data_IF_469005182347
#
_entry.id   IF_469005182347
#
_cell.length_a   1.000
_cell.length_b   1.000
_cell.length_c   1.000
_cell.angle_alpha   90.00
_cell.angle_beta   90.00
_cell.angle_gamma   90.00
#
_symmetry.space_group_name_H-M   'P 1'
#
loop_
_entity.id
_entity.type
_entity.pdbx_description
1 polymer ?
#
# COMPACT_ATOMS: atom_id res chain seq x y z
N UNK A 1 3.50 1.54 21.32
CA UNK A 1 2.22 2.48 22.19
C UNK A 1 1.14 2.60 21.13
N UNK A 2 -0.01 1.41 21.39
CA UNK A 2 -1.27 1.74 20.19
C UNK A 2 -1.66 2.93 20.95
N UNK A 3 -3.04 3.44 19.99
CA UNK A 3 -3.51 4.83 20.11
C UNK A 3 -4.73 4.25 20.40
N UNK A 4 -6.16 4.87 21.57
CA UNK A 4 -6.95 4.15 21.72
C UNK A 4 -7.94 4.85 20.25
N UNK A 5 -7.41 4.89 19.70
CA UNK A 5 -8.10 5.91 17.79
C UNK A 5 -7.38 5.43 16.91
N UNK A 6 -7.81 5.71 15.08
CA UNK A 6 -7.41 6.00 14.80
C UNK A 6 -6.85 7.04 13.93
N UNK A 7 -5.24 7.40 13.78
CA UNK A 7 -4.84 8.99 13.21
C UNK A 7 -4.70 8.38 11.85
N UNK A 8 -5.50 9.40 11.00
CA UNK A 8 -5.71 9.75 9.60
C UNK A 8 -4.34 10.88 9.09
N UNK A 9 -3.44 10.46 8.09
CA UNK A 9 -2.50 11.43 7.66
C UNK A 9 -2.88 11.76 6.01
N UNK A 10 -3.10 12.78 5.74
CA UNK A 10 -3.76 13.20 3.97
C UNK A 10 -2.43 13.80 3.71
N UNK A 11 -1.43 12.86 2.67
CA UNK A 11 -0.61 14.07 1.42
C UNK A 11 -1.08 14.31 0.46
N UNK A 12 -1.60 15.97 0.33
CA UNK A 12 -2.04 15.88 -1.28
C UNK A 12 -0.75 16.27 -1.69
N UNK A 13 -0.77 16.11 -3.09
CA UNK A 13 0.72 16.04 -3.70
C UNK A 13 0.19 16.25 -4.78
N UNK A 14 1.52 17.37 -5.63
CA UNK A 14 1.42 17.33 -6.84
C UNK A 14 1.57 16.51 -8.04
N UNK A 15 0.69 16.09 -8.58
CA UNK A 15 0.34 14.78 -9.57
C UNK A 15 1.17 15.13 -10.75
N UNK A 16 1.59 16.15 -11.23
CA UNK A 16 2.27 16.42 -12.29
C UNK A 16 3.94 16.34 -12.23
N UNK A 17 4.30 17.34 -11.31
CA UNK A 17 5.76 16.63 -10.45
C UNK A 17 5.89 15.62 -9.99
N UNK A 18 4.94 14.94 -9.29
CA UNK A 18 4.94 13.59 -8.92
C UNK A 18 5.48 12.18 -10.13
N UNK A 19 4.32 12.77 -11.49
CA UNK A 19 4.02 11.76 -12.48
C UNK A 19 5.82 12.32 -13.39
N UNK A 20 6.26 13.18 -12.98
CA UNK A 20 7.84 13.87 -14.05
C UNK A 20 9.05 13.43 -13.24
N UNK A 21 8.54 12.92 -11.84
CA UNK A 21 9.88 12.61 -10.52
C UNK A 21 9.67 11.04 -11.38
N UNK A 22 8.65 10.45 -11.39
CA UNK A 22 8.45 8.81 -11.88
C UNK A 22 8.73 8.43 -13.02
N UNK A 23 8.51 9.48 -14.42
CA UNK A 23 9.45 8.86 -15.63
C UNK A 23 10.60 8.97 -15.28
N UNK A 24 11.51 10.27 -14.74
CA UNK A 24 12.83 10.27 -15.28
C UNK A 24 13.15 9.61 -14.23
N UNK A 25 12.52 8.36 -13.33
CA UNK A 25 13.07 7.32 -12.92
C UNK A 25 12.88 6.03 -13.48
N UNK A 26 11.89 6.28 -14.56
CA UNK A 26 11.88 5.00 -15.38
C UNK A 26 10.88 4.23 -14.59
N UNK A 27 9.67 4.61 -13.69
CA UNK A 27 9.09 3.34 -13.14
C UNK A 27 7.31 4.59 -12.98
N UNK A 28 6.67 3.81 -12.94
CA UNK A 28 4.92 3.87 -12.64
C UNK A 28 5.08 4.61 -11.57
N UNK A 29 3.50 5.56 -11.09
CA UNK A 29 3.56 6.36 -10.14
C UNK A 29 3.40 5.25 -8.86
N UNK A 30 2.84 4.16 -8.92
CA UNK A 30 2.57 3.44 -7.72
C UNK A 30 4.21 2.71 -6.96
N UNK A 31 5.00 1.95 -7.91
CA UNK A 31 6.16 1.69 -7.89
C UNK A 31 7.25 2.61 -7.54
N UNK A 32 7.39 4.16 -8.04
CA UNK A 32 7.88 4.77 -7.15
C UNK A 32 7.30 5.22 -5.81
N UNK A 33 5.95 5.65 -5.54
CA UNK A 33 5.42 5.44 -4.06
C UNK A 33 6.19 4.22 -3.16
N UNK A 34 5.85 3.11 -3.95
CA UNK A 34 6.06 1.69 -3.09
C UNK A 34 7.43 1.90 -2.31
N UNK A 35 8.14 2.54 -3.81
CA UNK A 35 9.79 1.98 -3.16
C UNK A 35 9.71 3.72 -1.90
N UNK A 36 9.37 4.71 -2.40
CA UNK A 36 9.13 6.00 -1.49
C UNK A 36 9.13 5.29 0.11
N UNK A 37 7.60 4.93 0.34
CA UNK A 37 7.60 3.72 1.52
C UNK A 37 8.06 2.97 1.68
N UNK A 38 9.04 1.81 1.17
CA UNK A 38 10.00 0.63 1.96
C UNK A 38 11.15 1.70 2.67
N UNK A 39 11.23 2.28 1.41
CA UNK A 39 12.90 3.36 1.82
C UNK A 39 12.80 4.36 3.50
N UNK A 40 11.19 4.80 3.46
CA UNK A 40 11.09 5.48 4.63
C UNK A 40 10.63 4.74 5.67
N UNK A 41 10.43 3.15 5.45
CA UNK A 41 10.56 1.81 6.34
C UNK A 41 12.02 2.15 7.03
N UNK A 42 13.05 1.49 5.97
CA UNK A 42 14.08 1.25 6.07
C UNK A 42 14.87 2.28 6.65
N UNK A 43 14.65 3.49 6.54
CA UNK A 43 15.95 4.82 6.98
C UNK A 43 15.22 4.71 8.66
N UNK A 44 13.71 4.47 8.71
CA UNK A 44 13.49 4.78 10.35
C UNK A 44 13.90 3.80 11.29
N UNK A 45 13.33 2.07 10.58
CA UNK A 45 13.73 1.01 11.51
C UNK A 45 15.10 0.13 11.23
N UNK A 46 15.16 0.57 9.90
CA UNK A 46 16.63 -0.59 9.81
C UNK A 46 17.89 0.00 9.63
N UNK A 47 18.01 1.05 9.41
CA UNK A 47 19.85 1.76 8.73
C UNK A 47 20.03 2.25 10.49
N UNK A 48 19.37 2.04 11.30
CA UNK A 48 20.04 1.73 12.75
C UNK A 48 20.34 0.89 13.99
N UNK A 49 18.99 -0.04 13.35
CA UNK A 49 18.36 -0.93 14.28
C UNK A 49 18.88 -2.18 13.90
N UNK A 50 19.18 -2.50 12.60
CA UNK A 50 19.84 -4.01 12.20
C UNK A 50 18.64 -4.79 12.00
N UNK A 51 17.61 -4.11 12.34
CA UNK A 51 16.10 -5.54 11.49
C UNK A 51 16.37 -6.12 10.38
N UNK A 52 16.05 -7.65 11.09
CA UNK A 52 16.68 -8.64 10.60
C UNK A 52 15.46 -9.62 9.35
N UNK A 53 14.06 -8.83 9.77
CA UNK A 53 12.58 -9.26 8.78
C UNK A 53 12.50 -8.52 7.81
N UNK A 54 12.12 -9.09 6.20
CA UNK A 54 12.12 -8.54 5.19
C UNK A 54 10.97 -7.38 5.70
N UNK A 55 11.02 -6.17 5.05
CA UNK A 55 10.10 -5.44 5.07
C UNK A 55 8.94 -6.30 3.15
N UNK A 56 7.93 -6.49 3.92
CA UNK A 56 7.05 -6.68 2.91
C UNK A 56 5.48 -5.75 2.76
N UNK A 57 5.15 -5.53 1.42
CA UNK A 57 4.21 -4.07 0.77
C UNK A 57 3.02 -5.43 -0.03
N UNK A 58 2.16 -5.48 0.35
CA UNK A 58 1.26 -5.40 -0.54
C UNK A 58 0.60 -4.82 -1.12
N UNK A 59 0.17 -5.21 -1.95
CA UNK A 59 -0.62 -4.20 -3.11
C UNK A 59 -1.39 -4.99 -4.24
N UNK A 60 -2.78 -4.47 -4.01
CA UNK A 60 -4.18 -5.06 -4.80
C UNK A 60 -3.91 -4.22 -5.55
N UNK A 61 -3.88 -5.37 -6.87
CA UNK A 61 -3.95 -4.83 -7.82
C UNK A 61 -5.61 -5.52 -8.83
N UNK A 62 -5.82 -4.76 -10.13
CA UNK A 62 -7.08 -4.69 -10.69
C UNK A 62 -6.64 -5.47 -11.55
N UNK A 63 -7.75 -6.79 -11.77
CA UNK A 63 -7.18 -7.86 -13.19
C UNK A 63 -7.80 -7.49 -13.95
N UNK A 64 -9.10 -6.32 -13.92
CA UNK A 64 -9.88 -6.27 -15.01
C UNK A 64 -8.76 -5.53 -16.04
N UNK A 65 -7.63 -4.69 -16.19
CA UNK A 65 -6.63 -5.08 -17.36
C UNK A 65 -5.74 -5.68 -17.53
N UNK A 66 -5.79 -6.68 -17.48
CA UNK A 66 -5.33 -8.13 -17.56
C UNK A 66 -6.41 -9.50 -18.40
N UNK A 67 -7.17 -9.08 -18.18
CA UNK A 67 -8.48 -9.74 -18.00
C UNK A 67 -9.77 -9.62 -18.81
N UNK A 68 -9.93 -9.64 -20.42
CA UNK A 68 -11.65 -9.05 -20.37
C UNK A 68 -12.45 -9.84 -19.53
N UNK A 69 -13.02 -8.66 -18.34
CA UNK A 69 -13.87 -9.39 -18.11
C UNK A 69 -14.70 -7.89 -17.75
N UNK A 70 -16.17 -8.81 -18.03
CA UNK A 70 -17.69 -7.32 -17.63
C UNK A 70 -18.12 -7.49 -16.60
N UNK A 71 -18.22 -8.15 -15.42
CA UNK A 71 -18.24 -8.72 -13.78
C UNK A 71 -18.16 -7.33 -13.22
N UNK A 72 -19.21 -6.99 -12.36
CA UNK A 72 -19.36 -5.72 -11.76
C UNK A 72 -18.64 -5.87 -10.06
N UNK A 73 -18.66 -7.25 -10.19
CA UNK A 73 -18.04 -7.96 -8.78
C UNK A 73 -16.33 -7.07 -8.85
N UNK A 74 -16.05 -7.65 -7.47
CA UNK A 74 -14.48 -7.19 -7.12
C UNK A 74 -13.93 -8.21 -8.11
N UNK A 75 -12.87 -7.71 -8.73
CA UNK A 75 -12.17 -8.78 -9.68
C UNK A 75 -10.17 -8.36 -9.78
N UNK A 76 -9.96 -8.77 -8.72
CA UNK A 76 -8.73 -7.99 -7.96
C UNK A 76 -8.10 -9.22 -7.36
N UNK A 77 -6.41 -9.02 -7.46
CA UNK A 77 -5.27 -9.67 -6.82
C UNK A 77 -4.56 -9.04 -5.73
N UNK A 78 -3.59 -9.21 -5.47
CA UNK A 78 -2.40 -8.69 -4.69
C UNK A 78 -0.98 -9.59 -4.99
N UNK A 79 -0.08 -8.55 -4.96
CA UNK A 79 1.42 -8.96 -5.38
C UNK A 79 1.82 -8.19 -3.81
N UNK A 80 2.71 -9.39 -3.36
CA UNK A 80 3.55 -8.35 -2.29
C UNK A 80 5.19 -8.51 -2.58
N UNK A 81 5.67 -6.99 -2.01
CA UNK A 81 6.85 -6.93 -2.59
C UNK A 81 7.83 -7.45 -1.83
N UNK A 82 8.65 -8.39 -1.35
CA UNK A 82 9.52 -8.71 0.12
C UNK A 82 11.09 -8.37 -0.46
N UNK A 83 10.91 -7.74 0.45
CA UNK A 83 12.27 -6.63 0.59
C UNK A 83 13.18 -6.75 1.55
N UNK A 84 14.14 -7.76 1.24
CA UNK A 84 15.27 -8.57 2.32
C UNK A 84 16.61 -7.26 2.13
N UNK A 85 16.52 -6.34 3.21
CA UNK A 85 17.48 -5.01 3.33
C UNK A 85 18.73 -5.75 3.15
N UNK A 86 19.19 -6.84 3.86
CA UNK A 86 20.78 -6.97 4.02
C UNK A 86 20.86 -7.46 2.94
N UNK A 87 20.23 -8.88 2.63
CA UNK A 87 20.57 -10.05 1.29
C UNK A 87 20.69 -9.50 0.29
N UNK A 88 19.19 -8.51 0.54
CA UNK A 88 19.54 -7.59 -1.29
C UNK A 88 20.40 -6.79 -1.76
N UNK A 89 21.18 -6.23 -0.23
CA UNK A 89 21.95 -5.30 -0.34
C UNK A 89 20.95 -3.93 -0.56
N UNK A 90 19.60 -3.37 -0.43
CA UNK A 90 18.82 -2.71 -0.10
C UNK A 90 19.05 -0.99 0.49
N UNK A 91 19.89 -0.70 0.55
CA UNK A 91 20.76 -0.04 1.15
C UNK A 91 20.53 1.80 1.08
N UNK A 92 20.15 2.01 -0.47
CA UNK A 92 19.37 3.44 -1.58
C UNK A 92 18.20 3.31 -2.00
N UNK A 93 17.73 4.26 -2.20
CA UNK A 93 16.35 4.21 -2.77
C UNK A 93 16.78 3.83 -4.21
N UNK A 94 17.80 4.31 -5.00
CA UNK A 94 17.85 3.60 -6.28
C UNK A 94 18.04 1.97 -6.36
N UNK A 95 18.58 1.46 -5.33
CA UNK A 95 18.57 -0.08 -5.25
C UNK A 95 17.30 -0.34 -5.14
N UNK A 96 16.83 -0.17 -4.35
CA UNK A 96 14.76 -0.16 -3.73
C UNK A 96 14.44 0.05 -4.98
N UNK A 97 14.37 1.30 -5.33
CA UNK A 97 13.20 1.51 -6.65
C UNK A 97 14.00 0.19 -7.72
N UNK A 98 14.82 0.29 -8.05
CA UNK A 98 15.39 -0.76 -9.37
C UNK A 98 14.63 -2.45 -8.56
N UNK A 99 14.72 -2.72 -7.38
CA UNK A 99 14.15 -4.22 -6.85
C UNK A 99 12.18 -3.95 -7.07
N UNK A 100 11.87 -2.92 -6.96
CA UNK A 100 10.84 -3.26 -6.84
C UNK A 100 10.45 -3.14 -8.15
N UNK A 101 11.00 -2.43 -9.40
CA UNK A 101 10.53 -2.09 -10.88
C UNK A 101 10.71 -3.58 -11.63
N UNK A 102 12.07 -4.62 -10.69
CA UNK A 102 12.18 -6.12 -11.36
C UNK A 102 11.38 -6.99 -10.31
N UNK A 103 10.42 -6.87 -9.34
CA UNK A 103 9.82 -7.93 -8.59
C UNK A 103 8.18 -7.45 -9.68
N UNK A 104 7.92 -6.03 -9.77
CA UNK A 104 6.65 -5.57 -10.10
C UNK A 104 6.96 -6.82 -11.75
N UNK A 105 7.72 -6.20 -12.46
CA UNK A 105 7.60 -6.80 -13.80
C UNK A 105 7.67 -8.46 -13.66
N UNK A 106 8.14 -9.35 -12.61
CA UNK A 106 7.95 -10.26 -12.37
C UNK A 106 6.50 -10.86 -12.10
N UNK A 107 6.19 -10.07 -10.96
CA UNK A 107 4.84 -10.56 -10.65
C UNK A 107 3.72 -10.06 -11.25
N UNK A 108 3.70 -9.36 -12.05
CA UNK A 108 2.53 -8.76 -12.79
C UNK A 108 2.55 -9.28 -14.51
N UNK A 109 3.05 -10.09 -14.21
CA UNK A 109 3.07 -11.36 -15.92
C UNK A 109 1.97 -11.54 -15.55
N UNK A 110 1.03 -12.05 -17.01
CA UNK A 110 -0.29 -12.68 -17.11
C UNK A 110 0.18 -14.26 -16.63
N UNK A 111 1.24 -15.05 -16.82
CA UNK A 111 1.40 -16.31 -16.40
C UNK A 111 1.52 -16.90 -15.12
N UNK A 112 1.68 -15.51 -14.20
CA UNK A 112 2.06 -15.34 -12.61
C UNK A 112 0.72 -15.36 -11.94
N UNK A 113 0.15 -14.21 -12.46
CA UNK A 113 -1.23 -14.04 -12.66
C UNK A 113 -2.52 -15.56 -12.52
N UNK A 114 -2.39 -15.65 -13.67
CA UNK A 114 -3.06 -16.98 -13.88
C UNK A 114 -2.98 -17.92 -12.77
N UNK A 115 -1.38 -18.75 -13.06
CA UNK A 115 -0.86 -19.02 -11.50
C UNK A 115 -1.62 -18.93 -10.40
N UNK A 116 -1.49 -17.98 -9.65
CA UNK A 116 -2.19 -17.07 -8.68
C UNK A 116 -3.53 -17.38 -8.36
N UNK A 117 -4.11 -17.27 -9.64
CA UNK A 117 -6.05 -17.17 -9.93
C UNK A 117 -6.28 -18.94 -9.85
N UNK A 118 -5.79 -19.85 -10.69
CA UNK A 118 -5.64 -20.80 -10.90
C UNK A 118 -5.91 -21.99 -9.33
N UNK A 119 -4.91 -21.46 -8.58
CA UNK A 119 -4.90 -21.55 -7.58
C UNK A 119 -5.66 -21.58 -6.20
N UNK A 120 -6.04 -20.60 -6.47
CA UNK A 120 -7.28 -20.09 -5.53
C UNK A 120 -8.51 -20.76 -6.19
N UNK A 121 -8.86 -20.45 -7.33
CA UNK A 121 -10.17 -22.04 -8.11
C UNK A 121 -9.77 -23.25 -7.54
N UNK A 122 -8.67 -23.66 -7.96
CA UNK A 122 -8.67 -25.21 -7.81
C UNK A 122 -9.10 -25.11 -5.61
N UNK A 123 -8.45 -24.50 -5.10
CA UNK A 123 -8.94 -24.77 -3.22
C UNK A 123 -9.91 -24.68 -3.09
N UNK A 124 -11.01 -23.46 -4.05
CA UNK A 124 -12.06 -23.29 -3.83
C UNK A 124 -13.33 -24.27 -3.90
N UNK A 125 -12.66 -25.28 -5.15
CA UNK A 125 -13.46 -26.02 -5.82
C UNK A 125 -13.03 -27.46 -5.41
N UNK A 126 -12.29 -27.20 -4.30
CA UNK A 126 -11.49 -28.72 -3.99
C UNK A 126 -12.77 -29.29 -2.78
N UNK A 127 -13.42 -30.09 -3.25
CA UNK A 127 -14.68 -31.15 -2.64
C UNK A 127 -13.84 -31.38 -1.60
N UNK A 128 -13.34 -32.02 -0.47
CA UNK A 128 -12.76 -31.83 0.73
C UNK A 128 -13.03 -30.91 1.34
N UNK A 129 -12.20 -29.43 0.57
CA UNK A 129 -12.48 -27.86 1.36
C UNK A 129 -14.05 -27.65 1.65
N UNK A 130 -15.23 -28.24 0.60
CA UNK A 130 -16.48 -28.09 0.29
C UNK A 130 -17.31 -28.60 1.45
N UNK A 131 -16.51 -29.79 1.56
CA UNK A 131 -17.73 -30.51 2.69
C UNK A 131 -17.28 -30.45 3.93
N UNK A 132 -16.00 -29.77 4.49
CA UNK A 132 -16.47 -29.25 5.66
C UNK A 132 -17.39 -27.98 6.25
N UNK A 133 -17.82 -28.46 7.30
CA UNK A 133 -18.96 -27.65 7.78
C UNK A 133 -18.13 -26.10 7.90
N UNK A 134 -19.37 -25.19 7.66
CA UNK A 134 -19.10 -23.67 7.77
C UNK A 134 -18.24 -23.34 8.99
N UNK A 135 -18.64 -23.77 10.37
CA UNK A 135 -18.02 -23.00 11.35
C UNK A 135 -16.81 -24.03 11.26
N UNK A 136 -16.37 -24.73 11.12
CA UNK A 136 -15.02 -25.59 11.49
C UNK A 136 -14.17 -24.80 10.05
N UNK A 137 -14.58 -24.07 8.72
CA UNK A 137 -14.11 -23.39 7.69
C UNK A 137 -13.65 -22.13 8.53
N UNK A 138 -14.83 -21.67 8.55
CA UNK A 138 -14.62 -20.17 9.59
C UNK A 138 -13.50 -20.51 10.59
N UNK A 139 -13.43 -20.95 11.26
CA UNK A 139 -12.50 -20.89 12.29
C UNK A 139 -10.66 -21.11 11.56
N UNK A 140 -10.54 -21.92 10.57
CA UNK A 140 -9.58 -22.43 9.70
C UNK A 140 -9.04 -21.09 8.76
N UNK A 141 -9.87 -20.68 8.67
CA UNK A 141 -9.99 -19.54 7.74
C UNK A 141 -9.38 -18.31 8.56
N UNK A 142 -9.58 -18.19 9.66
CA UNK A 142 -9.74 -17.21 10.77
C UNK A 142 -8.24 -17.10 11.16
N UNK A 143 -7.75 -18.66 11.27
CA UNK A 143 -5.93 -19.08 12.01
C UNK A 143 -5.49 -18.28 10.88
N UNK A 144 -5.77 -19.13 9.56
CA UNK A 144 -4.72 -18.88 8.16
C UNK A 144 -4.72 -17.62 8.28
N UNK A 145 -5.60 -16.73 8.09
CA UNK A 145 -5.66 -15.22 7.72
C UNK A 145 -4.75 -14.74 9.07
N UNK A 146 -4.83 -14.95 10.23
CA UNK A 146 -3.82 -14.25 11.56
C UNK A 146 -2.22 -14.41 11.25
N UNK A 147 -2.20 -15.61 10.31
CA UNK A 147 -0.96 -16.16 10.31
C UNK A 147 -0.41 -15.81 9.17
N UNK A 148 -1.06 -15.98 7.80
CA UNK A 148 -0.49 -14.41 7.03
C UNK A 148 -0.37 -13.50 7.09
N UNK A 149 -1.35 -12.55 7.87
CA UNK A 149 -0.78 -11.39 8.13
C UNK A 149 0.62 -10.95 9.13
N UNK A 150 0.44 -11.83 10.10
CA UNK A 150 1.65 -11.43 9.91
C UNK A 150 2.84 -11.42 9.66
N UNK A 151 2.88 -12.03 8.44
CA UNK A 151 4.34 -11.70 7.33
C UNK A 151 4.27 -10.03 6.73
N UNK A 152 2.99 -9.48 6.48
CA UNK A 152 2.61 -8.38 6.14
C UNK A 152 3.44 -7.19 6.93
N UNK A 153 4.47 -6.01 6.41
CA UNK A 153 4.66 -5.16 7.29
C UNK A 153 3.47 -3.61 6.88
N UNK A 154 2.75 -4.24 5.57
CA UNK A 154 2.31 -2.58 5.35
C UNK A 154 1.18 -2.85 4.10
N UNK A 155 0.07 -2.82 4.13
CA UNK A 155 -0.40 -2.77 3.01
C UNK A 155 -0.45 -1.33 2.15
N UNK A 156 -0.62 -0.78 0.53
CA UNK A 156 -0.59 0.01 0.07
C UNK A 156 -1.42 -0.11 -1.00
N UNK A 157 -2.47 0.17 -1.15
CA UNK A 157 -3.84 0.79 -1.92
C UNK A 157 -3.77 1.71 -3.09
N UNK A 158 -3.31 1.49 -4.39
CA UNK A 158 -3.54 2.57 -5.67
C UNK A 158 -4.92 2.55 -6.37
N UNK A 159 -6.11 3.29 -5.97
CA UNK A 159 -7.33 3.31 -6.60
C UNK A 159 -7.08 3.69 -8.44
N UNK A 160 -6.52 4.10 -8.15
CA UNK A 160 -5.89 5.38 -9.26
C UNK A 160 -7.00 6.38 -9.84
N UNK A 161 -6.96 6.81 -11.23
CA UNK A 161 -7.69 8.11 -11.01
C UNK A 161 -9.20 8.14 -10.83
N UNK A 162 -10.06 8.87 -10.44
CA UNK A 162 -11.52 8.79 -9.96
C UNK A 162 -11.70 9.63 -10.85
N UNK A 163 -13.01 9.45 -12.36
CA UNK A 163 -13.44 9.76 -12.95
C UNK A 163 -15.09 10.34 -12.28
N UNK A 164 -15.23 11.49 -12.69
CA UNK A 164 -16.51 12.17 -12.12
C UNK A 164 -17.18 12.44 -13.59
N UNK A 165 -18.20 12.40 -13.81
CA UNK A 165 -19.12 13.19 -14.63
C UNK A 165 -19.86 14.05 -14.80
N UNK A 166 -20.11 14.92 -15.26
CA UNK A 166 -21.15 16.26 -14.79
C UNK A 166 -20.62 17.15 -14.17
N UNK A 167 -21.66 17.99 -13.96
CA UNK A 167 -21.55 19.58 -13.27
C UNK A 167 -20.98 19.71 -11.74
N UNK A 168 -20.76 18.56 -11.41
CA UNK A 168 -20.32 18.80 -9.90
C UNK A 168 -18.90 18.65 -9.54
N UNK A 169 -17.94 18.09 -10.94
CA UNK A 169 -16.40 18.13 -10.72
C UNK A 169 -15.85 19.12 -10.48
N UNK A 170 -16.54 20.34 -10.59
CA UNK A 170 -16.29 21.80 -10.03
C UNK A 170 -16.02 22.05 -8.74
N UNK A 171 -17.04 21.31 -7.91
CA UNK A 171 -17.10 21.43 -6.40
C UNK A 171 -16.24 20.42 -5.67
N UNK A 172 -15.46 20.02 -6.44
CA UNK A 172 -14.62 18.86 -5.32
C UNK A 172 -13.09 19.13 -5.49
N UNK A 173 -12.85 19.19 -4.70
CA UNK A 173 -11.25 19.21 -4.42
C UNK A 173 -9.82 18.15 -4.66
N UNK A 174 -10.78 17.40 -4.05
CA UNK A 174 -9.70 16.15 -4.08
C UNK A 174 -11.44 14.65 -3.75
N UNK A 175 -10.35 13.73 -3.42
CA UNK A 175 -11.08 12.69 -2.77
C UNK A 175 -9.67 11.83 -1.80
N UNK A 176 -10.33 11.14 -0.25
CA UNK A 176 -9.85 10.84 0.09
C UNK A 176 -10.03 9.29 0.47
N UNK A 177 -9.12 8.52 0.51
CA UNK A 177 -9.17 7.07 0.54
C UNK A 177 -8.44 6.66 1.77
N UNK A 178 -9.41 5.64 2.94
CA UNK A 178 -8.82 5.26 3.87
C UNK A 178 -9.00 3.97 3.78
N UNK A 179 -7.70 2.73 4.27
CA UNK A 179 -8.02 1.56 4.72
C UNK A 179 -7.73 1.58 6.36
N UNK A 180 -8.97 0.78 7.30
CA UNK A 180 -8.76 0.78 8.61
C UNK A 180 -7.53 -0.25 8.45
N UNK A 181 -6.82 0.38 9.80
CA UNK A 181 -5.64 -0.47 10.61
C UNK A 181 -6.29 -1.53 11.35
N UNK A 182 -5.18 -2.84 11.34
CA UNK A 182 -5.67 -3.65 12.21
C UNK A 182 -4.48 -3.60 13.12
N UNK A 183 -5.06 -4.96 13.93
CA UNK A 183 -4.01 -5.63 15.17
C UNK A 183 -2.62 -5.80 15.15
N UNK A 184 -3.13 -6.39 13.72
CA UNK A 184 -1.79 -7.18 13.35
C UNK A 184 -0.69 -6.31 12.57
N UNK A 185 -1.59 -5.12 11.13
CA UNK A 185 -1.29 -4.68 10.78
C UNK A 185 -1.31 -3.17 10.88
N UNK A 186 -0.48 -2.51 11.65
CA UNK A 186 -0.49 -1.15 12.19
C UNK A 186 -0.75 0.40 11.57
N UNK A 187 -0.05 -0.04 10.45
CA UNK A 187 -0.06 1.37 9.39
C UNK A 187 -0.66 0.26 8.19
N UNK A 188 -1.55 1.22 7.29
CA UNK A 188 -1.95 1.21 6.07
C UNK A 188 -1.71 2.29 4.93
N UNK A 189 -1.60 2.26 4.18
CA UNK A 189 -1.55 3.52 2.86
C UNK A 189 -2.57 3.04 2.05
N UNK A 190 -3.01 4.19 1.29
CA UNK A 190 -3.68 4.10 0.51
C UNK A 190 -3.77 5.09 -0.58
N UNK A 191 -4.06 5.47 -1.73
CA UNK A 191 -3.81 6.76 -2.67
C UNK A 191 -5.29 6.80 -3.71
N UNK A 192 -5.12 7.63 -4.09
CA UNK A 192 -6.35 8.03 -5.20
C UNK A 192 -5.66 9.40 -5.62
N UNK A 193 -6.48 9.95 -7.43
CA UNK A 193 -5.99 10.64 -8.05
C UNK A 193 -7.15 11.14 -8.54
N UNK A 194 -7.63 12.41 -8.42
CA UNK A 194 -8.68 13.56 -9.30
C UNK A 194 -8.08 14.89 -9.35
N UNK A 195 -8.62 15.43 -10.57
CA UNK A 195 -8.09 15.93 -11.69
C UNK A 195 -6.33 16.03 -11.24
N UNK A 196 -5.28 17.40 -10.80
CA UNK A 196 -4.09 17.17 -10.90
C UNK A 196 -3.77 17.40 -9.60
N UNK A 197 -4.66 15.92 -8.38
CA UNK A 197 -3.92 16.10 -6.86
C UNK A 197 -4.21 14.46 -6.78
N UNK A 198 -3.34 14.55 -6.38
CA UNK A 198 -2.81 13.01 -5.67
C UNK A 198 -3.00 13.02 -3.85
N UNK A 199 -3.90 11.86 -3.52
CA UNK A 199 -4.18 11.82 -2.47
C UNK A 199 -3.14 10.67 -1.73
N UNK A 200 -2.31 10.80 -1.01
CA UNK A 200 -1.31 9.48 -0.49
C UNK A 200 -1.99 9.66 1.34
N UNK A 201 -2.98 8.40 1.76
CA UNK A 201 -3.22 8.64 3.15
C UNK A 201 -2.36 7.53 3.87
N UNK A 202 -2.13 7.79 5.06
CA UNK A 202 -1.46 7.07 6.11
C UNK A 202 -2.72 6.73 6.64
N UNK A 203 -2.89 5.47 7.11
CA UNK A 203 -3.83 5.46 8.63
C UNK A 203 -3.11 4.64 9.25
N UNK A 204 -3.30 4.75 10.89
CA UNK A 204 -2.56 4.22 12.06
C UNK A 204 -2.87 4.01 13.30
N UNK A 205 -2.55 3.26 13.82
CA UNK A 205 -2.85 2.70 15.72
C UNK A 205 -2.14 2.78 16.31
N UNK A 206 -0.75 3.79 15.80
CA UNK A 206 0.32 3.87 16.42
C UNK A 206 0.56 5.22 16.54
N UNK A 207 0.76 5.65 17.83
CA UNK A 207 0.78 6.78 18.36
C UNK A 207 2.30 8.07 18.15
N UNK A 208 3.15 7.12 16.74
CA UNK A 208 3.84 8.23 16.27
C UNK A 208 3.94 8.15 14.83
N UNK A 209 4.49 9.06 13.68
CA UNK A 209 3.93 9.44 12.36
C UNK A 209 5.64 9.85 11.85
N UNK A 210 6.36 8.57 12.20
CA UNK A 210 7.63 8.49 12.01
C UNK A 210 8.00 8.08 10.69
N UNK A 211 7.46 7.44 10.13
CA UNK A 211 7.19 6.87 8.68
C UNK A 211 6.59 7.69 7.49
N UNK A 212 5.60 8.35 7.96
CA UNK A 212 4.98 9.02 7.28
C UNK A 212 5.69 10.72 6.92
N UNK A 213 6.24 10.66 7.91
CA UNK A 213 7.31 12.15 8.05
C UNK A 213 8.73 11.89 7.07
N UNK A 214 9.40 10.53 7.35
CA UNK A 214 9.81 10.64 5.98
C UNK A 214 9.69 10.19 4.58
N UNK A 215 8.63 9.64 4.67
CA UNK A 215 7.69 9.71 3.32
C UNK A 215 7.51 11.31 2.65
N UNK A 216 7.08 12.21 3.50
CA UNK A 216 6.88 13.36 2.94
C UNK A 216 8.13 14.01 3.17
N UNK A 217 9.46 14.53 3.78
CA UNK A 217 10.38 14.81 3.94
C UNK A 217 11.25 14.19 2.57
N UNK A 218 11.06 13.21 1.84
CA UNK A 218 11.44 12.49 0.85
C UNK A 218 10.89 13.12 -0.46
N UNK A 219 9.70 13.20 -0.44
CA UNK A 219 8.98 13.61 -1.82
C UNK A 219 9.22 15.14 -1.97
N UNK A 220 9.21 16.13 -0.63
CA UNK A 220 9.35 17.35 -0.75
C UNK A 220 11.37 17.73 -1.10
N UNK A 221 11.96 16.64 -0.43
CA UNK A 221 13.99 16.77 -1.18
C UNK A 221 13.86 16.70 -2.16
N UNK A 222 12.64 15.85 -3.34
CA UNK A 222 12.35 15.91 -5.01
C UNK A 222 11.70 16.60 -5.48
N UNK A 223 11.82 17.87 -4.54
CA UNK A 223 10.76 19.17 -5.25
C UNK A 223 9.84 18.69 -5.83
N UNK A 224 8.79 18.07 -5.19
CA UNK A 224 7.95 17.85 -5.17
C UNK A 224 6.85 18.72 -4.19
N UNK A 225 6.15 19.37 -4.31
CA UNK A 225 5.17 19.94 -3.20
C UNK A 225 3.82 18.95 -2.67
N UNK A 226 3.87 19.13 -1.34
CA UNK A 226 2.89 18.40 -0.80
C UNK A 226 2.51 18.74 0.02
N UNK A 227 1.46 19.37 0.85
CA UNK A 227 0.36 19.50 1.36
C UNK A 227 0.06 18.72 2.41
N UNK A 228 0.12 18.71 3.58
CA UNK A 228 0.04 17.82 4.90
C UNK A 228 -2.02 18.06 5.72
N UNK A 229 -2.17 17.02 5.64
CA UNK A 229 -3.67 16.94 6.49
C UNK A 229 -4.29 16.03 7.33
N UNK A 230 -4.71 16.39 9.04
CA UNK A 230 -4.43 15.54 9.20
C UNK A 230 -5.75 15.26 10.15
N UNK A 231 -6.37 14.36 10.60
CA UNK A 231 -7.62 14.07 11.83
C UNK A 231 -7.29 14.87 13.21
N UNK A 232 -6.03 15.34 13.73
CA UNK A 232 -5.61 15.44 14.89
C UNK A 232 -5.63 14.92 16.15
N UNK A 233 -6.10 13.38 15.63
CA UNK A 233 -5.67 12.78 16.70
C UNK A 233 -4.27 12.75 17.48
N UNK A 234 -3.20 12.58 16.85
CA UNK A 234 -1.91 12.66 17.27
C UNK A 234 -1.14 14.14 17.68
N UNK A 235 -1.98 15.35 17.71
CA UNK A 235 -1.90 16.65 18.26
C UNK A 235 -2.51 16.47 19.77
N UNK A 236 -3.88 15.56 19.56
CA UNK A 236 -4.60 15.62 20.85
C UNK A 236 -3.22 15.24 22.16
N UNK A 237 -2.81 13.76 21.56
CA UNK A 237 -2.16 13.39 22.24
C UNK A 237 -0.71 14.40 22.63
N UNK A 238 -0.20 14.92 22.24
CA UNK A 238 0.80 15.87 22.58
C UNK A 238 0.74 16.70 23.29
N UNK A 239 -0.83 17.20 23.55
CA UNK A 239 -1.05 18.32 24.27
C UNK A 239 -1.45 17.67 25.69
N UNK A 240 -1.28 16.12 26.02
CA UNK A 240 -1.89 16.20 27.51
C UNK A 240 -0.45 15.30 27.78
N UNK A 241 0.49 15.51 27.29
CA UNK A 241 1.67 14.67 27.85
C UNK A 241 2.66 15.68 28.35
#
# INVERSE_FOLDING_TARGET
IRLGAVSAIHEIIDLEALKKESKKNEATITQYLASVLIYSIYEENYKNNKGKKPIKVCIPVNLKKYFLSKTMSNFFSYITLEAEMEKDNLNTFDKILDFVKKDFKKRLNEEEIMKTMSANVKLGNNPIIRAVPLVLKTILVRLSYIEIRKYTTITYSNIGRIGMIGKYQDYIDYFLMLIAPESVEKIKCSSCTFENKMVFTFTSILNDNKIEKRFYEFLTKKGINVKIESNGVLDDISSET
#
